data_IF_434670089007
#
_entry.id   IF_434670089007
#
_cell.length_a   1.000
_cell.length_b   1.000
_cell.length_c   1.000
_cell.angle_alpha   90.00
_cell.angle_beta   90.00
_cell.angle_gamma   90.00
#
_symmetry.space_group_name_H-M   'P 1'
#
loop_
_entity.id
_entity.type
_entity.pdbx_description
1 polymer ?
#
# COMPACT_ATOMS: atom_id res chain seq x y z
N UNK A 1 -1.46 19.70 6.99
CA UNK A 1 -0.82 19.57 6.58
C UNK A 1 0.56 17.88 5.98
N UNK A 2 0.31 17.24 5.34
CA UNK A 2 1.35 15.64 5.28
C UNK A 2 2.65 16.14 4.61
N UNK A 3 3.58 15.71 5.59
CA UNK A 3 5.00 15.72 5.09
C UNK A 3 5.56 14.66 4.94
N UNK A 4 5.76 14.25 3.64
CA UNK A 4 6.17 13.15 3.18
C UNK A 4 8.00 13.29 2.20
N UNK A 5 8.50 12.18 2.60
CA UNK A 5 9.97 12.27 2.08
C UNK A 5 10.26 11.05 0.79
N UNK A 6 9.17 9.91 0.72
CA UNK A 6 8.91 9.30 0.00
C UNK A 6 7.45 8.82 0.32
N UNK A 7 7.18 8.65 -0.76
CA UNK A 7 5.31 8.31 -1.38
C UNK A 7 5.47 6.52 -0.80
N UNK A 8 4.19 6.18 -0.85
CA UNK A 8 3.77 4.65 -0.21
C UNK A 8 2.87 4.47 -1.48
N UNK A 9 3.40 2.99 -1.36
CA UNK A 9 2.35 2.67 -2.66
C UNK A 9 0.85 2.38 -2.12
N UNK A 10 0.00 2.55 -2.59
CA UNK A 10 -1.17 2.85 -1.85
C UNK A 10 -2.03 2.04 -2.86
N UNK A 11 -2.27 0.75 -2.44
CA UNK A 11 -2.93 -0.62 -3.16
C UNK A 11 -4.76 -0.01 -2.59
N UNK A 12 -5.56 -0.30 -3.36
CA UNK A 12 -7.51 -0.72 -3.27
C UNK A 12 -7.47 -2.07 -1.90
N UNK A 13 -8.06 -1.36 -0.91
CA UNK A 13 -8.70 -2.25 0.27
C UNK A 13 -9.85 -3.11 -0.20
N UNK A 14 -10.99 -2.55 -1.09
CA UNK A 14 -11.92 -2.96 -1.20
C UNK A 14 -12.68 -3.10 0.07
N UNK A 15 -12.75 -2.52 1.38
CA UNK A 15 -13.32 -2.73 2.56
C UNK A 15 -14.80 -2.19 2.34
N UNK A 16 -15.36 -3.99 3.21
CA UNK A 16 -16.69 -4.32 2.76
C UNK A 16 -17.21 -4.31 4.02
N UNK A 17 -18.34 -4.13 4.63
CA UNK A 17 -19.03 -4.32 5.87
C UNK A 17 -18.81 -5.87 5.68
N UNK A 18 -19.12 -6.89 7.00
CA UNK A 18 -19.05 -8.21 6.74
C UNK A 18 -20.30 -8.65 7.81
N UNK A 19 -21.00 -9.45 6.64
CA UNK A 19 -22.55 -9.45 7.01
C UNK A 19 -22.39 -10.59 8.61
N UNK A 20 -24.01 -10.60 9.49
CA UNK A 20 -23.49 -11.35 10.56
C UNK A 20 -23.64 -13.07 10.16
N UNK A 21 -24.14 -13.63 9.04
CA UNK A 21 -24.13 -14.35 8.76
C UNK A 21 -22.86 -14.69 7.63
N UNK A 22 -22.08 -13.97 7.61
CA UNK A 22 -20.36 -14.33 6.74
C UNK A 22 -20.15 -14.53 8.41
N UNK A 23 -19.80 -13.73 9.15
CA UNK A 23 -19.12 -13.42 10.39
C UNK A 23 -19.90 -15.42 11.59
N UNK A 24 -21.36 -15.83 11.37
CA UNK A 24 -21.14 -16.62 11.93
C UNK A 24 -20.71 -17.89 11.09
N UNK A 25 -20.65 -18.00 9.79
CA UNK A 25 -20.20 -18.82 9.24
C UNK A 25 -18.54 -19.34 9.43
N UNK A 26 -17.62 -17.98 9.53
CA UNK A 26 -16.49 -17.90 9.73
C UNK A 26 -16.16 -18.31 11.43
N UNK A 27 -16.88 -18.30 11.99
CA UNK A 27 -17.02 -18.12 13.37
C UNK A 27 -17.28 -19.45 14.19
N UNK A 28 -17.90 -20.60 13.02
CA UNK A 28 -18.21 -21.85 13.74
C UNK A 28 -17.90 -22.56 14.51
N UNK A 29 -15.42 -22.80 13.67
CA UNK A 29 -15.36 -23.24 14.41
C UNK A 29 -14.17 -22.99 15.51
N UNK A 30 -13.70 -23.33 17.02
CA UNK A 30 -12.92 -22.52 17.63
C UNK A 30 -11.58 -22.45 17.36
N UNK A 31 -10.69 -21.04 17.45
CA UNK A 31 -9.87 -20.65 16.90
C UNK A 31 -9.30 -19.93 15.28
N UNK A 32 -10.81 -20.24 15.09
CA UNK A 32 -11.28 -19.58 13.26
C UNK A 32 -10.21 -18.56 12.97
N UNK A 33 -9.85 -17.38 14.10
CA UNK A 33 -9.39 -16.27 13.63
C UNK A 33 -8.02 -16.68 13.69
N UNK A 34 -7.53 -17.36 14.36
CA UNK A 34 -6.04 -18.39 14.53
C UNK A 34 -5.36 -18.81 13.24
N UNK A 35 -6.34 -19.50 12.60
CA UNK A 35 -6.39 -20.56 11.48
C UNK A 35 -5.96 -19.82 10.36
N UNK A 36 -7.45 -18.55 10.31
CA UNK A 36 -7.27 -17.54 9.01
C UNK A 36 -6.57 -16.75 8.60
N UNK A 37 -5.71 -16.11 10.02
CA UNK A 37 -4.54 -16.03 9.96
C UNK A 37 -3.29 -16.42 9.42
N UNK A 38 -3.44 -17.78 9.70
CA UNK A 38 -1.78 -18.71 9.57
C UNK A 38 -2.32 -18.96 7.69
N UNK A 39 -3.46 -18.98 6.98
CA UNK A 39 -3.76 -19.32 6.02
C UNK A 39 -3.39 -18.21 5.44
N UNK A 40 -3.88 -16.98 5.64
CA UNK A 40 -3.41 -15.91 4.87
C UNK A 40 -1.79 -15.99 4.80
N UNK A 41 -1.13 -16.33 6.32
CA UNK A 41 0.47 -15.92 6.10
C UNK A 41 0.79 -17.16 4.88
N UNK A 42 0.62 -18.48 4.75
CA UNK A 42 1.14 -19.30 4.09
C UNK A 42 0.52 -18.80 2.30
N UNK A 43 -0.64 -18.20 1.95
CA UNK A 43 -0.67 -17.82 0.86
C UNK A 43 -0.27 -16.45 0.82
N UNK A 44 0.43 -15.46 1.15
CA UNK A 44 1.38 -14.88 0.88
C UNK A 44 2.53 -14.76 0.60
N UNK A 45 3.11 -16.28 1.44
CA UNK A 45 4.12 -16.98 1.09
C UNK A 45 4.38 -17.97 -0.29
N UNK A 46 3.13 -17.41 -0.56
CA UNK A 46 3.10 -18.65 -1.68
C UNK A 46 3.13 -20.42 -1.56
N UNK A 47 3.21 -20.58 -0.16
CA UNK A 47 3.26 -21.97 0.31
C UNK A 47 1.51 -22.84 0.46
N UNK A 48 0.82 -21.93 -0.08
CA UNK A 48 -0.71 -22.54 -0.23
C UNK A 48 -1.43 -22.09 -1.43
N UNK A 49 -2.34 -22.72 -2.20
CA UNK A 49 -2.69 -21.87 -2.94
C UNK A 49 -4.44 -21.26 -2.73
N UNK A 50 -4.95 -20.47 -2.76
CA UNK A 50 -6.33 -19.45 -2.51
C UNK A 50 -7.39 -20.23 -3.16
N UNK A 51 -8.28 -20.23 -2.46
CA UNK A 51 -9.40 -20.57 -2.40
C UNK A 51 -10.55 -19.96 -2.91
N UNK A 52 -11.90 -20.12 -3.80
CA UNK A 52 -12.39 -19.37 -4.03
C UNK A 52 -13.54 -18.44 -2.78
N UNK A 53 -12.89 -18.43 -1.43
CA UNK A 53 -13.19 -18.25 -0.20
C UNK A 53 -12.35 -17.71 0.50
N UNK A 54 -11.07 -17.54 -0.50
CA UNK A 54 -10.07 -16.54 0.60
C UNK A 54 -10.14 -14.98 -0.29
N UNK A 55 -12.20 -14.46 -0.15
CA UNK A 55 -11.83 -13.34 -0.32
C UNK A 55 -11.30 -12.08 -0.33
N UNK A 56 -10.61 -12.31 1.13
CA UNK A 56 -10.30 -10.98 1.90
C UNK A 56 -9.12 -10.71 1.73
N UNK A 57 -8.86 -11.76 0.42
CA UNK A 57 -7.57 -11.17 -0.24
C UNK A 57 -7.98 -10.51 -1.48
N UNK A 58 -9.01 -10.24 -2.49
CA UNK A 58 -9.53 -9.58 -3.40
C UNK A 58 -8.99 -8.22 -3.34
N UNK A 59 -8.51 -8.14 -4.97
CA UNK A 59 -7.49 -6.69 -4.88
C UNK A 59 -6.52 -7.13 -5.38
N UNK A 60 -5.41 -8.35 -4.48
CA UNK A 60 -4.43 -8.81 -4.46
C UNK A 60 -4.09 -9.78 -5.06
N UNK A 61 -5.39 -11.05 -5.58
CA UNK A 61 -5.36 -11.95 -6.03
C UNK A 61 -4.66 -11.61 -7.97
N UNK A 62 -4.49 -11.41 -8.29
CA UNK A 62 -3.84 -10.97 -10.06
C UNK A 62 -2.46 -11.68 -9.72
N UNK A 63 -1.82 -10.65 -8.24
CA UNK A 63 -0.39 -10.87 -8.48
C UNK A 63 0.04 -12.21 -7.64
N UNK A 64 -1.01 -13.05 -6.75
CA UNK A 64 -0.43 -14.69 -6.53
C UNK A 64 -0.61 -15.75 -7.11
N UNK A 65 -2.04 -15.24 -8.19
CA UNK A 65 -2.24 -16.29 -9.57
C UNK A 65 -1.12 -16.04 -9.85
N UNK A 66 -0.44 -15.14 -10.62
CA UNK A 66 0.85 -15.24 -11.40
C UNK A 66 1.98 -15.56 -10.85
N UNK A 67 2.09 -15.47 -9.85
CA UNK A 67 3.13 -16.18 -8.86
C UNK A 67 3.43 -17.62 -9.28
N UNK A 68 1.77 -17.72 -9.19
CA UNK A 68 2.05 -19.20 -9.37
C UNK A 68 1.92 -20.07 -11.09
N UNK A 69 1.31 -18.88 -11.82
CA UNK A 69 1.50 -19.67 -13.51
C UNK A 69 3.19 -20.01 -13.92
N UNK A 70 4.24 -20.02 -13.04
CA UNK A 70 5.72 -20.20 -12.92
C UNK A 70 6.00 -21.31 -12.36
N UNK A 71 5.28 -22.41 -12.11
CA UNK A 71 5.41 -23.73 -12.09
C UNK A 71 5.61 -24.49 -13.10
N UNK A 72 6.68 -24.22 -13.74
CA UNK A 72 6.68 -25.38 -14.80
C UNK A 72 8.15 -24.91 -15.36
N UNK A 73 9.27 -25.87 -16.02
CA UNK A 73 10.62 -26.12 -16.63
C UNK A 73 10.79 -24.34 -16.86
N UNK A 74 11.01 -23.43 -15.89
CA UNK A 74 11.43 -22.36 -16.43
C UNK A 74 13.43 -22.45 -15.94
N UNK A 75 13.87 -21.36 -16.48
CA UNK A 75 15.09 -21.18 -16.20
C UNK A 75 15.02 -19.99 -15.16
N UNK A 76 16.24 -19.90 -14.28
CA UNK A 76 16.34 -19.20 -12.68
C UNK A 76 16.32 -17.98 -13.80
N UNK A 77 16.94 -18.10 -14.59
CA UNK A 77 17.26 -16.47 -14.95
C UNK A 77 15.69 -15.96 -16.10
N UNK A 78 15.00 -16.95 -16.75
CA UNK A 78 13.36 -16.61 -16.99
C UNK A 78 12.64 -16.08 -15.51
N UNK A 79 12.85 -17.11 -14.70
CA UNK A 79 12.07 -16.94 -13.04
C UNK A 79 12.04 -15.28 -12.50
N UNK A 80 13.59 -14.58 -12.68
CA UNK A 80 13.71 -13.81 -12.43
C UNK A 80 12.76 -12.50 -13.34
N UNK A 81 13.03 -12.26 -14.88
CA UNK A 81 12.86 -11.67 -15.76
C UNK A 81 11.32 -11.31 -15.13
N UNK A 82 10.41 -12.31 -15.23
CA UNK A 82 9.21 -12.09 -15.22
C UNK A 82 8.47 -11.90 -13.58
N UNK A 83 9.24 -12.08 -12.68
CA UNK A 83 8.92 -11.26 -11.53
C UNK A 83 9.27 -9.43 -11.65
N UNK A 84 10.36 -9.17 -12.36
CA UNK A 84 10.83 -8.10 -12.69
C UNK A 84 9.15 -7.29 -13.51
N UNK A 85 9.10 -8.10 -14.34
CA UNK A 85 8.01 -7.42 -15.25
C UNK A 85 6.48 -7.41 -14.18
N UNK A 86 6.54 -8.49 -13.82
CA UNK A 86 4.90 -8.76 -12.83
C UNK A 86 5.22 -7.55 -11.75
N UNK A 87 6.25 -6.69 -11.33
CA UNK A 87 6.76 -6.00 -10.46
C UNK A 87 6.28 -4.78 -11.23
N UNK A 88 7.26 -4.44 -11.89
CA UNK A 88 7.06 -3.22 -12.77
C UNK A 88 5.36 -3.07 -13.50
N UNK A 89 4.92 -3.82 -13.42
CA UNK A 89 3.29 -3.78 -14.05
C UNK A 89 2.37 -3.55 -12.82
N UNK A 90 2.56 -3.95 -11.51
CA UNK A 90 1.89 -3.47 -10.06
C UNK A 90 2.09 -2.11 -10.08
N UNK A 91 3.55 -1.83 -10.17
CA UNK A 91 3.76 0.03 -9.65
C UNK A 91 3.44 0.41 -10.55
N UNK A 92 2.74 0.13 -12.21
CA UNK A 92 2.39 0.88 -13.01
C UNK A 92 0.81 1.30 -12.52
N UNK A 93 0.28 -0.10 -12.21
CA UNK A 93 -1.39 0.13 -11.98
C UNK A 93 -1.46 0.91 -10.63
N UNK A 94 -0.53 1.21 -9.87
CA UNK A 94 -0.47 1.26 -8.30
C UNK A 94 -0.09 3.34 -8.78
N UNK A 95 0.19 3.57 -10.05
CA UNK A 95 0.44 4.80 -10.37
C UNK A 95 -0.84 5.24 -10.92
N UNK A 96 -0.73 4.90 -11.97
CA UNK A 96 -2.27 5.09 -12.50
C UNK A 96 -3.31 5.23 -12.20
N UNK A 97 -3.61 4.47 -10.48
CA UNK A 97 -4.80 4.69 -9.91
C UNK A 97 -4.06 6.14 -8.73
N UNK A 98 -3.33 6.50 -8.84
CA UNK A 98 -2.94 7.96 -8.11
C UNK A 98 -3.59 8.77 -9.01
N UNK A 99 -3.02 9.01 -10.39
CA UNK A 99 -3.60 9.80 -11.47
C UNK A 99 -4.99 9.79 -11.73
N UNK A 100 -5.82 8.74 -11.84
CA UNK A 100 -7.13 8.31 -11.78
C UNK A 100 -7.89 9.63 -10.88
N UNK A 101 -7.21 9.31 -9.63
CA UNK A 101 -8.41 9.54 -8.02
C UNK A 101 -7.52 10.79 -7.92
N UNK A 102 -6.35 11.47 -7.78
CA UNK A 102 -5.73 12.69 -7.55
C UNK A 102 -5.66 13.61 -8.43
N UNK A 103 -6.45 15.31 -8.05
CA UNK A 103 -6.97 15.88 -9.22
C UNK A 103 -5.66 16.90 -9.98
N UNK A 104 -4.94 17.06 -8.41
CA UNK A 104 -3.99 18.21 -8.79
C UNK A 104 -2.54 17.20 -9.66
N UNK A 105 -2.20 17.41 -10.63
CA UNK A 105 -1.48 17.03 -11.15
C UNK A 105 0.01 16.95 -10.78
N UNK A 106 0.39 17.85 -9.97
CA UNK A 106 1.96 18.13 -9.17
C UNK A 106 1.84 17.21 -7.96
N UNK A 107 0.74 17.26 -7.05
CA UNK A 107 0.23 16.35 -5.91
C UNK A 107 0.10 15.16 -6.30
N UNK A 108 -0.14 14.59 -7.57
CA UNK A 108 -0.73 13.31 -8.07
C UNK A 108 0.90 12.51 -8.29
N UNK A 109 2.00 13.89 -8.71
CA UNK A 109 3.28 12.97 -9.36
C UNK A 109 3.72 12.83 -8.02
N UNK A 110 4.22 13.99 -7.29
CA UNK A 110 4.68 13.60 -5.66
C UNK A 110 3.86 12.70 -4.86
N UNK A 111 3.10 11.95 -4.96
CA UNK A 111 2.21 10.66 -4.57
C UNK A 111 2.65 9.47 -5.22
N UNK A 112 3.70 9.23 -6.67
CA UNK A 112 4.04 8.37 -7.16
C UNK A 112 5.29 7.47 -6.40
N UNK A 113 4.88 6.28 -6.50
CA UNK A 113 6.10 5.40 -5.72
C UNK A 113 6.82 5.00 -6.77
N UNK A 114 8.48 5.52 -6.90
CA UNK A 114 9.16 5.18 -8.20
C UNK A 114 10.19 3.97 -7.43
N UNK A 115 9.91 3.15 -6.91
CA UNK A 115 10.34 2.05 -6.20
C UNK A 115 10.29 0.41 -6.06
N UNK A 116 10.33 -0.69 -6.48
CA UNK A 116 10.21 -1.74 -6.58
C UNK A 116 8.90 -1.87 -5.96
N UNK A 117 8.21 -3.05 -6.15
CA UNK A 117 6.62 -3.35 -5.34
C UNK A 117 7.48 -4.21 -4.20
N UNK A 118 7.00 -4.07 -2.66
CA UNK A 118 7.43 -4.78 -1.77
C UNK A 118 8.92 -4.30 -1.05
N UNK A 119 9.78 -3.15 -1.61
CA UNK A 119 10.77 -2.26 -1.22
C UNK A 119 10.32 -1.76 0.32
N UNK A 120 9.55 -1.19 0.26
CA UNK A 120 8.61 -1.05 1.44
C UNK A 120 6.82 -1.67 1.61
N UNK A 121 6.68 -1.57 2.84
CA UNK A 121 5.10 -2.47 3.07
C UNK A 121 4.34 -1.71 2.35
N UNK A 122 3.93 -2.54 1.35
CA UNK A 122 2.72 -1.95 0.49
C UNK A 122 1.24 -1.74 1.45
N UNK A 123 0.63 -0.58 1.13
CA UNK A 123 -0.42 -0.32 2.14
C UNK A 123 -1.60 -0.66 1.07
N UNK A 124 -2.83 -0.53 2.21
CA UNK A 124 -4.34 -0.72 1.16
C UNK A 124 -4.92 0.10 2.13
N UNK A 125 -5.23 1.46 1.05
CA UNK A 125 -6.42 2.17 1.70
C UNK A 125 -7.50 3.11 0.58
N UNK A 126 -8.55 3.06 0.63
CA UNK A 126 -9.43 3.14 -0.49
C UNK A 126 -10.00 5.03 -0.39
N UNK A 127 -10.26 5.86 0.87
CA UNK A 127 -9.72 7.08 1.16
C UNK A 127 -8.27 8.12 1.49
N UNK A 128 -7.06 7.41 1.20
CA UNK A 128 -5.86 7.86 1.35
C UNK A 128 -6.33 9.16 0.57
N UNK A 129 -6.32 8.59 -1.03
CA UNK A 129 -5.49 9.25 -2.15
C UNK A 129 -7.11 10.21 -2.29
N UNK A 130 -8.09 9.71 -2.12
CA UNK A 130 -9.08 11.04 -2.34
C UNK A 130 -9.09 12.09 -1.49
N UNK A 131 -8.54 11.86 -0.22
CA UNK A 131 -8.26 13.08 1.04
C UNK A 131 -7.71 13.97 0.34
N UNK A 132 -6.39 13.90 -0.26
CA UNK A 132 -5.55 15.49 -1.18
C UNK A 132 -6.62 15.74 -2.46
N UNK A 133 -7.61 15.58 -2.45
CA UNK A 133 -8.88 16.31 -3.20
C UNK A 133 -9.23 17.60 -2.55
N UNK A 134 -9.18 17.33 -0.61
CA UNK A 134 -10.20 18.02 -0.58
C UNK A 134 -8.96 19.27 -0.17
N UNK A 135 -9.73 20.57 -0.01
CA UNK A 135 -9.50 21.82 -0.20
C UNK A 135 -8.04 22.25 1.27
N UNK A 136 -8.58 21.39 2.35
CA UNK A 136 -7.52 21.70 3.23
C UNK A 136 -6.78 20.82 3.61
N UNK A 137 -6.15 19.76 2.47
CA UNK A 137 -5.40 19.17 2.87
C UNK A 137 -3.94 19.21 2.05
N UNK A 138 -2.61 19.57 2.20
CA UNK A 138 -1.88 19.99 1.55
C UNK A 138 -0.32 19.02 1.72
N UNK A 139 -0.42 18.46 0.74
CA UNK A 139 0.63 17.81 0.63
C UNK A 139 2.28 18.71 -0.18
N UNK A 140 3.40 18.15 1.36
CA UNK A 140 4.59 18.82 1.70
C UNK A 140 5.50 17.97 1.32
N UNK A 141 5.85 17.91 -0.22
CA UNK A 141 7.02 17.13 -0.52
C UNK A 141 8.15 17.60 0.19
N UNK A 142 8.81 16.55 0.96
CA UNK A 142 10.17 16.81 1.39
C UNK A 142 11.17 16.22 0.82
N UNK A 143 11.22 15.25 -0.28
CA UNK A 143 12.42 14.61 -0.83
C UNK A 143 13.58 15.79 -1.50
N UNK A 144 15.14 15.28 -1.32
CA UNK A 144 15.01 13.51 -0.70
C UNK A 144 15.37 13.90 0.77
N UNK A 145 15.68 14.74 1.01
CA UNK A 145 15.86 14.83 2.46
C UNK A 145 15.05 15.05 3.56
N UNK A 146 14.10 15.08 3.62
CA UNK A 146 13.19 15.01 4.62
C UNK A 146 12.73 16.81 5.12
N UNK A 147 11.88 16.52 6.17
CA UNK A 147 11.46 18.20 7.25
C UNK A 147 13.12 18.55 7.40
N UNK A 148 13.45 19.81 7.49
CA UNK A 148 14.65 20.25 7.94
C UNK A 148 14.73 20.49 8.94
N UNK A 149 13.71 21.43 9.85
CA UNK A 149 13.92 21.33 11.26
C UNK A 149 12.16 21.31 12.00
N UNK A 150 11.86 21.56 12.78
CA UNK A 150 10.82 21.43 14.04
C UNK A 150 11.38 22.86 14.84
N UNK A 151 10.35 23.99 14.77
CA UNK A 151 10.88 24.82 16.19
C UNK A 151 9.21 24.51 17.02
N UNK A 152 9.01 25.48 17.87
CA UNK A 152 7.77 26.22 18.34
C UNK A 152 6.82 26.25 17.85
N UNK A 153 6.80 26.89 16.65
CA UNK A 153 5.73 27.36 15.43
C UNK A 153 4.95 25.99 15.27
N UNK A 154 6.16 25.22 14.58
CA UNK A 154 6.02 24.42 13.47
C UNK A 154 6.97 23.34 12.94
N UNK A 155 6.68 23.09 11.45
CA UNK A 155 7.74 22.47 10.59
C UNK A 155 8.02 23.40 9.86
N UNK A 156 9.68 23.28 9.47
CA UNK A 156 10.07 24.31 8.41
C UNK A 156 10.85 23.11 7.17
N UNK A 157 10.57 23.42 5.69
CA UNK A 157 10.92 23.08 5.09
C UNK A 157 11.66 23.79 3.85
N UNK A 158 12.61 23.61 3.01
CA UNK A 158 13.17 24.23 2.21
C UNK A 158 12.99 25.88 2.61
N UNK A 159 12.91 26.88 3.76
CA UNK A 159 12.79 27.72 4.07
C UNK A 159 11.26 27.95 4.85
N UNK A 160 10.52 27.09 4.33
CA UNK A 160 9.20 27.86 4.40
C UNK A 160 8.94 27.31 6.08
N UNK A 161 8.06 27.86 6.57
CA UNK A 161 7.73 27.50 8.01
C UNK A 161 6.04 27.14 8.01
N UNK A 162 5.75 25.83 8.09
CA UNK A 162 4.54 25.68 8.40
C UNK A 162 4.11 25.25 10.03
N UNK A 163 2.72 26.86 9.93
CA UNK A 163 2.51 26.29 11.95
C UNK A 163 1.65 25.33 11.81
N UNK A 164 1.60 24.26 13.00
CA UNK A 164 0.75 23.48 13.41
C UNK A 164 0.47 23.65 14.93
N UNK A 165 -1.20 23.40 15.15
CA UNK A 165 -1.55 23.26 16.88
C UNK A 165 -0.77 21.64 17.12
N UNK A 166 -0.72 20.68 16.66
CA UNK A 166 -0.51 19.12 16.55
C UNK A 166 0.09 18.77 15.18
N UNK A 167 1.43 17.88 16.05
CA UNK A 167 2.74 17.43 15.15
C UNK A 167 2.07 15.88 15.11
N UNK A 168 1.98 14.82 14.95
CA UNK A 168 2.14 13.94 14.88
C UNK A 168 2.84 12.86 13.70
N UNK A 169 3.62 12.23 14.20
CA UNK A 169 5.16 11.52 13.95
C UNK A 169 4.79 9.97 13.57
N UNK A 170 4.22 9.61 12.51
CA UNK A 170 4.37 8.85 11.70
C UNK A 170 5.10 8.09 10.68
N UNK A 171 7.04 8.31 11.21
CA UNK A 171 7.98 8.02 10.12
C UNK A 171 8.70 6.45 10.70
N UNK A 172 7.33 5.66 11.34
CA UNK A 172 7.98 4.04 11.23
C UNK A 172 8.94 4.13 12.63
N UNK A 173 9.52 3.20 12.59
CA UNK A 173 10.63 2.56 13.62
C UNK A 173 11.80 2.47 13.23
N UNK A 174 13.06 2.56 14.44
CA UNK A 174 14.00 2.21 14.84
C UNK A 174 14.47 0.93 14.49
N UNK A 175 14.59 -0.20 13.79
CA UNK A 175 15.33 -1.63 14.66
C UNK A 175 17.33 -1.59 14.43
#
# INVERSE_FOLDING_TARGET
YVFQRTPSSIDVRDQRETSAEEFEEWSKEPGWAKARRARFARISEGRTAMKANDDYLAGRVPDFKERKQYSGDISPAELVQKQLDTNFRIMEQIRARVDAIVVDPVTAEALKPYYPYGCKRPTFHDEYLPTFNKHNVHLVDTAPRGVSKINERGVVHDGNEYPVDVLIYATGFQW
#
